data_IF_273305804813
#
_entry.id   IF_273305804813
#
_cell.length_a   1.000
_cell.length_b   1.000
_cell.length_c   1.000
_cell.angle_alpha   90.00
_cell.angle_beta   90.00
_cell.angle_gamma   90.00
#
_symmetry.space_group_name_H-M   'P 1'
#
loop_
_entity.id
_entity.type
_entity.pdbx_description
1 polymer ?
#
# COMPACT_ATOMS: atom_id res chain seq x y z
N UNK A 1 3.35 -20.41 13.55
CA UNK A 1 2.22 -20.24 12.96
C UNK A 1 1.93 -19.28 11.86
N UNK A 2 1.58 -18.12 12.40
CA UNK A 2 1.42 -16.45 11.89
C UNK A 2 2.49 -16.22 11.05
N UNK A 3 3.64 -16.53 11.75
CA UNK A 3 4.99 -16.40 10.94
C UNK A 3 5.45 -17.45 9.85
N UNK A 4 4.91 -18.46 9.79
CA UNK A 4 4.95 -19.05 8.44
C UNK A 4 4.44 -18.91 6.94
N UNK A 5 2.51 -18.13 7.63
CA UNK A 5 1.96 -17.96 6.51
C UNK A 5 2.21 -16.92 6.29
N UNK A 6 3.05 -15.98 6.98
CA UNK A 6 3.16 -14.54 6.45
C UNK A 6 4.52 -14.70 5.32
N UNK A 7 5.25 -15.60 5.54
CA UNK A 7 6.75 -16.41 4.87
C UNK A 7 6.03 -16.60 3.80
N UNK A 8 5.19 -17.44 3.86
CA UNK A 8 4.82 -18.39 2.40
C UNK A 8 4.05 -17.30 1.80
N UNK A 9 3.29 -15.80 2.24
CA UNK A 9 2.59 -15.01 1.34
C UNK A 9 3.81 -14.58 0.53
N UNK A 10 4.99 -14.15 1.41
CA UNK A 10 6.62 -12.86 0.53
C UNK A 10 6.90 -13.82 -0.19
N UNK A 11 6.66 -15.58 0.34
CA UNK A 11 8.39 -16.21 -0.48
C UNK A 11 8.29 -15.88 -2.17
N UNK A 12 7.27 -16.18 -2.30
CA UNK A 12 6.83 -16.01 -4.09
C UNK A 12 7.79 -15.15 -4.27
N UNK A 13 7.01 -13.83 -3.96
CA UNK A 13 7.99 -12.55 -4.65
C UNK A 13 9.16 -12.22 -4.41
N UNK A 14 9.97 -12.55 -3.14
CA UNK A 14 11.40 -12.54 -3.09
C UNK A 14 11.92 -13.80 -4.04
N UNK A 15 11.93 -14.89 -3.92
CA UNK A 15 12.48 -15.22 -5.08
C UNK A 15 12.28 -15.11 -6.21
N UNK A 16 10.82 -14.56 -7.25
CA UNK A 16 10.89 -13.88 -8.49
C UNK A 16 11.76 -12.99 -8.78
N UNK A 17 12.07 -11.96 -7.80
CA UNK A 17 12.73 -10.61 -7.90
C UNK A 17 14.31 -10.65 -6.98
N UNK A 18 14.38 -11.54 -5.98
CA UNK A 18 15.52 -11.49 -5.26
C UNK A 18 15.73 -10.40 -4.65
N UNK A 19 14.93 -9.69 -4.05
CA UNK A 19 14.45 -8.23 -3.79
C UNK A 19 13.56 -8.81 -3.06
N UNK A 20 12.94 -7.04 -1.52
CA UNK A 20 12.14 -7.05 -0.65
C UNK A 20 10.43 -7.24 -1.27
N UNK A 21 9.72 -7.82 -0.86
CA UNK A 21 8.00 -7.87 -1.41
C UNK A 21 8.04 -6.37 -1.34
N UNK A 22 7.49 -5.96 -2.57
CA UNK A 22 6.55 -4.68 -2.98
C UNK A 22 5.85 -4.79 -2.37
N UNK A 23 5.51 -3.50 -1.52
CA UNK A 23 4.30 -3.07 -0.58
C UNK A 23 2.79 -3.70 -0.37
N UNK A 24 2.25 -4.17 -2.26
CA UNK A 24 1.13 -4.94 -2.64
C UNK A 24 1.25 -6.05 -1.55
N UNK A 25 1.80 -7.10 -1.59
CA UNK A 25 2.58 -8.49 -0.91
C UNK A 25 2.41 -8.47 0.60
N UNK A 26 2.98 -6.80 1.36
CA UNK A 26 3.12 -6.85 2.31
C UNK A 26 1.48 -6.79 3.03
N UNK A 27 1.00 -5.87 2.29
CA UNK A 27 -0.84 -5.78 2.42
C UNK A 27 -1.32 -7.47 2.55
N UNK A 28 -0.99 -8.64 2.33
CA UNK A 28 -1.58 -9.64 2.72
C UNK A 28 -1.17 -10.38 3.98
N UNK A 29 0.26 -10.01 4.08
CA UNK A 29 1.27 -10.37 5.30
C UNK A 29 0.78 -9.71 6.33
N UNK A 30 0.16 -8.41 6.29
CA UNK A 30 -0.52 -7.61 7.54
C UNK A 30 -1.46 -8.18 7.64
N UNK A 31 -2.58 -8.08 6.79
CA UNK A 31 -4.08 -8.87 7.34
C UNK A 31 -3.54 -10.00 7.91
N UNK A 32 -2.73 -10.88 7.95
CA UNK A 32 -3.12 -12.05 8.98
C UNK A 32 -1.90 -11.75 10.06
N UNK A 33 -1.26 -11.02 10.06
CA UNK A 33 -0.80 -10.38 11.57
C UNK A 33 -1.82 -9.64 12.19
N UNK A 34 -3.01 -8.56 11.32
CA UNK A 34 -3.69 -7.87 12.34
C UNK A 34 -4.94 -9.29 12.72
N UNK A 35 -5.67 -10.31 11.81
CA UNK A 35 -6.47 -10.70 12.40
C UNK A 35 -5.43 -11.53 13.21
N UNK A 36 -4.62 -12.49 13.56
CA UNK A 36 -3.76 -12.90 14.53
C UNK A 36 -3.43 -12.08 16.10
N UNK A 37 -3.35 -10.99 15.52
CA UNK A 37 -3.59 -9.93 17.01
C UNK A 37 -5.13 -10.13 17.49
N UNK A 38 -6.00 -9.58 16.78
CA UNK A 38 -7.10 -9.43 17.01
C UNK A 38 -7.90 -10.79 17.84
N UNK A 39 -7.50 -12.04 17.12
CA UNK A 39 -7.59 -13.39 17.88
C UNK A 39 -6.87 -13.22 19.06
N UNK A 40 -5.57 -13.37 19.08
CA UNK A 40 -4.84 -12.98 20.56
C UNK A 40 -5.46 -12.12 21.56
N UNK A 41 -6.15 -10.96 21.41
CA UNK A 41 -6.55 -9.80 21.93
C UNK A 41 -7.94 -10.34 22.69
N UNK A 42 -8.75 -10.97 21.75
CA UNK A 42 -10.19 -11.47 21.93
C UNK A 42 -9.64 -12.80 22.98
N UNK A 43 -8.91 -13.68 23.05
CA UNK A 43 -8.60 -15.00 23.81
C UNK A 43 -7.87 -14.22 25.01
N UNK A 44 -7.12 -13.63 24.93
CA UNK A 44 -6.64 -12.46 26.12
C UNK A 44 -7.45 -11.51 27.15
N UNK A 45 -8.80 -11.59 26.76
CA UNK A 45 -9.94 -10.55 27.04
C UNK A 45 -10.99 -11.69 28.06
N UNK A 46 -10.71 -13.08 27.14
CA UNK A 46 -12.26 -13.85 27.98
C UNK A 46 -11.42 -14.33 28.83
N UNK A 47 -9.72 -14.35 29.02
CA UNK A 47 -9.09 -15.26 29.92
C UNK A 47 -9.05 -13.86 31.10
N UNK A 48 -9.20 -12.94 31.17
CA UNK A 48 -9.17 -12.06 31.85
C UNK A 48 -10.44 -11.86 32.72
N UNK A 49 -11.15 -11.60 31.72
CA UNK A 49 -13.06 -11.85 31.92
C UNK A 49 -13.25 -12.91 33.22
N UNK A 50 -12.72 -13.96 32.98
CA UNK A 50 -12.56 -15.45 33.65
C UNK A 50 -12.01 -15.24 35.02
N UNK A 51 -11.56 -14.15 35.25
CA UNK A 51 -10.64 -14.25 36.74
C UNK A 51 -10.88 -12.88 37.09
N UNK A 52 -12.30 -12.75 38.09
CA UNK A 52 -12.64 -11.64 38.58
C UNK A 52 -12.07 -10.75 39.76
N UNK A 53 -10.80 -11.78 40.77
CA UNK A 53 -9.89 -11.08 41.45
C UNK A 53 -8.52 -10.36 40.39
N UNK A 54 -8.92 -10.31 39.68
CA UNK A 54 -7.79 -9.33 38.86
C UNK A 54 -8.09 -8.38 38.60
N UNK A 55 -9.51 -8.50 37.92
CA UNK A 55 -10.35 -7.24 37.75
C UNK A 55 -10.57 -5.82 38.48
N UNK A 56 -10.62 -6.49 40.18
CA UNK A 56 -11.03 -5.88 41.11
C UNK A 56 -9.98 -4.98 41.23
N UNK A 57 -8.69 -5.78 40.96
CA UNK A 57 -7.59 -4.43 41.57
C UNK A 57 -6.87 -3.04 40.71
N UNK A 58 -7.07 -1.75 41.34
CA UNK A 58 -6.79 -0.80 40.75
C UNK A 58 -5.61 -0.73 39.41
N UNK A 59 -4.82 -1.19 39.54
CA UNK A 59 -3.64 -1.28 39.14
C UNK A 59 -3.75 -2.00 37.42
N UNK A 60 -4.43 -2.99 37.11
CA UNK A 60 -5.04 -3.40 36.67
C UNK A 60 -6.07 -2.94 35.20
N UNK A 61 -6.87 -2.04 35.76
CA UNK A 61 -7.80 -1.06 35.28
C UNK A 61 -6.94 0.13 34.51
N UNK A 62 -5.69 0.62 35.54
CA UNK A 62 -4.52 1.84 35.10
C UNK A 62 -3.97 1.06 33.90
N UNK A 63 -3.73 -0.23 33.60
CA UNK A 63 -2.78 -1.10 32.60
C UNK A 63 -3.62 -1.18 31.43
N UNK A 64 -4.94 -1.17 31.50
CA UNK A 64 -5.90 -1.27 30.67
C UNK A 64 -5.97 0.21 29.71
N UNK A 65 -6.42 1.06 30.26
CA UNK A 65 -6.49 2.97 30.37
C UNK A 65 -5.05 2.70 29.34
N UNK A 66 -4.04 2.36 29.70
CA UNK A 66 -3.04 3.05 29.32
C UNK A 66 -2.93 2.28 28.21
N UNK A 67 -3.19 0.81 28.37
CA UNK A 67 -3.51 0.11 26.84
C UNK A 67 -4.22 0.30 25.65
N UNK A 68 -5.37 1.20 26.02
CA UNK A 68 -6.39 1.98 25.19
C UNK A 68 -5.28 3.37 24.73
N UNK A 69 -5.11 3.84 25.17
CA UNK A 69 -4.34 5.34 24.88
C UNK A 69 -3.23 4.88 23.94
N UNK A 70 -2.17 3.99 24.17
CA UNK A 70 -1.14 3.39 23.62
C UNK A 70 -1.56 3.34 22.22
N UNK A 71 -2.96 2.29 22.00
CA UNK A 71 -3.65 1.84 20.73
C UNK A 71 -4.14 3.56 20.09
N UNK A 72 -4.61 3.90 20.52
CA UNK A 72 -5.51 5.46 20.25
C UNK A 72 -4.31 6.21 19.70
N UNK A 73 -3.36 6.58 20.45
CA UNK A 73 -2.09 7.54 19.94
C UNK A 73 -1.30 7.02 18.47
N UNK A 74 -1.42 5.47 18.32
CA UNK A 74 -0.89 5.12 16.98
C UNK A 74 -1.57 5.30 15.86
N UNK A 75 -3.12 4.93 16.38
CA UNK A 75 -4.49 5.12 15.21
C UNK A 75 -4.00 6.45 15.20
N UNK A 76 -4.08 7.61 15.93
CA UNK A 76 -4.18 8.95 15.56
C UNK A 76 -2.82 9.46 14.52
N UNK A 77 -1.56 8.72 14.95
CA UNK A 77 -0.71 8.66 14.05
C UNK A 77 -0.37 8.60 12.90
N UNK A 78 -1.27 7.55 13.05
CA UNK A 78 -1.20 6.69 11.17
C UNK A 78 -2.78 7.18 10.62
N UNK A 79 -3.33 8.22 10.76
CA UNK A 79 -4.51 9.04 10.35
C UNK A 79 -3.45 10.58 9.85
N UNK A 80 -2.68 11.12 10.71
CA UNK A 80 -1.83 12.03 10.74
C UNK A 80 -1.33 11.84 9.36
N UNK A 81 -0.54 10.68 9.41
CA UNK A 81 0.68 10.06 8.06
C UNK A 81 -0.16 9.65 6.94
N UNK A 82 -1.51 9.70 7.01
CA UNK A 82 -2.43 9.45 5.54
C UNK A 82 -2.55 10.70 5.34
N UNK A 83 -2.91 11.29 5.80
CA UNK A 83 -3.30 12.94 5.67
C UNK A 83 -2.55 13.68 5.02
N UNK A 84 -1.23 13.80 5.97
CA UNK A 84 -0.25 14.74 5.51
C UNK A 84 0.29 14.12 3.74
N UNK A 85 -0.25 12.70 3.57
CA UNK A 85 0.44 12.48 2.01
C UNK A 85 -0.55 13.26 1.04
N UNK A 86 -2.04 13.50 1.59
CA UNK A 86 -3.13 13.26 0.82
C UNK A 86 -3.12 14.46 -0.38
N UNK A 87 -2.77 15.55 -0.02
CA UNK A 87 -2.07 16.50 -1.46
C UNK A 87 -2.01 16.07 -2.48
N UNK A 88 -0.42 15.18 -1.89
CA UNK A 88 0.83 14.63 -2.77
C UNK A 88 -0.45 13.55 -3.62
N UNK A 89 -1.41 12.60 -3.23
CA UNK A 89 -2.12 11.35 -4.06
C UNK A 89 -3.09 12.55 -4.64
N UNK A 90 -3.46 13.63 -4.34
CA UNK A 90 -4.74 14.32 -5.10
C UNK A 90 -3.90 14.65 -6.26
N UNK A 91 -3.10 15.52 -6.23
CA UNK A 91 -1.88 16.24 -7.29
C UNK A 91 -2.20 15.18 -8.40
N UNK A 92 -1.24 13.89 -7.83
CA UNK A 92 -0.97 12.64 -8.75
C UNK A 92 -2.08 12.32 -9.58
N UNK A 93 -3.08 12.17 -8.99
CA UNK A 93 -4.55 11.68 -9.24
C UNK A 93 -4.58 12.27 -10.59
N UNK A 94 -4.55 13.69 -10.29
CA UNK A 94 -5.01 14.57 -11.20
C UNK A 94 -3.85 14.46 -12.40
N UNK A 95 -2.96 14.57 -12.10
CA UNK A 95 -1.84 14.52 -13.20
C UNK A 95 -1.60 13.02 -13.93
N UNK A 96 -2.59 12.05 -13.99
CA UNK A 96 -2.85 10.81 -14.01
C UNK A 96 -3.84 11.08 -15.19
N UNK A 97 -5.23 11.69 -14.49
CA UNK A 97 -5.97 11.88 -15.35
C UNK A 97 -5.82 12.84 -16.36
N UNK A 98 -4.94 14.05 -16.76
CA UNK A 98 -5.06 14.87 -17.58
C UNK A 98 -4.21 13.89 -18.46
N UNK A 99 -3.02 13.20 -17.81
CA UNK A 99 -2.47 12.13 -19.49
C UNK A 99 -3.12 11.00 -19.94
N UNK A 100 -4.18 10.62 -18.78
CA UNK A 100 -4.97 9.88 -19.39
C UNK A 100 -5.97 9.89 -20.43
N UNK A 101 -6.62 11.71 -20.39
CA UNK A 101 -7.03 12.47 -21.47
C UNK A 101 -6.24 12.54 -22.70
N UNK A 102 -5.46 12.92 -22.35
CA UNK A 102 -4.66 13.55 -24.15
C UNK A 102 -4.17 12.29 -24.62
N UNK A 103 -3.67 11.08 -23.67
CA UNK A 103 -3.50 9.76 -24.62
C UNK A 103 -4.39 9.12 -25.71
N UNK A 104 -5.75 9.32 -24.76
CA UNK A 104 -7.25 9.06 -25.59
C UNK A 104 -7.18 10.06 -26.43
N UNK A 105 -7.34 11.61 -26.46
CA UNK A 105 -7.39 12.15 -27.51
C UNK A 105 -6.52 11.90 -28.80
N UNK A 106 -5.06 11.77 -28.14
CA UNK A 106 -4.23 11.83 -29.48
C UNK A 106 -4.37 10.78 -30.39
N UNK A 107 -4.54 9.12 -29.52
CA UNK A 107 -5.21 8.23 -30.15
C UNK A 107 -6.55 8.45 -31.07
N UNK A 108 -6.89 9.05 -30.52
CA UNK A 108 -8.33 9.11 -31.37
C UNK A 108 -8.21 10.51 -32.78
N UNK A 109 -7.38 10.47 -32.60
CA UNK A 109 -6.64 11.57 -33.55
C UNK A 109 -5.77 10.80 -34.20
N UNK A 110 -5.49 9.56 -34.19
CA UNK A 110 -4.45 8.94 -35.08
C UNK A 110 -3.23 8.86 -34.70
N UNK A 111 -2.95 9.52 -33.73
CA UNK A 111 -1.03 9.81 -33.46
C UNK A 111 -0.95 8.57 -32.24
N UNK A 112 -0.22 7.58 -32.99
CA UNK A 112 0.10 5.82 -32.15
C UNK A 112 1.72 5.96 -31.78
N UNK A 113 2.72 7.01 -32.02
CA UNK A 113 3.70 7.48 -31.34
C UNK A 113 3.86 8.64 -30.78
N UNK A 114 3.81 8.35 -29.25
CA UNK A 114 3.28 9.41 -28.20
C UNK A 114 4.74 10.09 -27.53
N UNK A 115 4.68 11.14 -27.48
CA UNK A 115 5.87 11.70 -26.31
C UNK A 115 4.68 12.24 -25.42
N UNK A 116 4.89 11.59 -23.99
CA UNK A 116 4.18 11.70 -22.87
C UNK A 116 4.57 12.30 -21.53
N UNK A 117 3.98 13.07 -20.80
CA UNK A 117 4.83 13.23 -19.74
C UNK A 117 4.96 12.55 -18.32
N UNK A 118 5.80 12.58 -17.92
CA UNK A 118 6.37 12.04 -16.88
C UNK A 118 5.89 12.11 -15.53
N UNK A 119 5.35 11.19 -14.69
CA UNK A 119 4.93 11.53 -13.31
C UNK A 119 5.95 11.79 -12.16
N UNK A 120 5.43 12.28 -10.77
CA UNK A 120 6.46 12.06 -10.09
C UNK A 120 6.39 10.77 -9.39
N UNK A 121 7.70 10.14 -9.24
CA UNK A 121 7.26 8.49 -8.67
C UNK A 121 6.48 8.41 -7.33
N UNK A 122 5.16 7.64 -7.25
CA UNK A 122 4.72 7.32 -6.50
C UNK A 122 5.32 6.14 -6.10
N UNK A 123 5.52 5.63 -4.45
CA UNK A 123 4.96 4.02 -3.83
C UNK A 123 6.16 3.34 -4.93
N UNK A 124 7.58 4.29 -4.97
CA UNK A 124 8.29 3.04 -6.11
C UNK A 124 8.40 2.20 -7.01
N UNK A 125 6.79 3.14 -8.38
CA UNK A 125 6.49 2.74 -8.65
C UNK A 125 7.67 2.97 -9.87
N UNK A 126 7.84 2.00 -11.28
CA UNK A 126 8.58 2.93 -12.28
C UNK A 126 7.39 3.36 -13.11
N UNK A 127 7.65 4.58 -13.84
CA UNK A 127 7.14 5.39 -15.09
C UNK A 127 8.42 5.65 -16.08
N UNK A 128 7.32 5.95 -17.23
CA UNK A 128 7.53 6.45 -18.44
C UNK A 128 9.07 7.01 -18.80
N UNK A 129 9.56 6.22 -19.45
CA UNK A 129 11.20 7.19 -19.55
C UNK A 129 11.55 7.47 -21.49
N UNK A 130 12.51 8.16 -21.25
CA UNK A 130 13.15 8.68 -22.57
C UNK A 130 13.15 7.45 -23.65
N UNK A 131 13.63 6.27 -23.20
CA UNK A 131 13.46 5.02 -24.42
C UNK A 131 12.40 4.36 -24.09
N UNK A 132 11.97 4.28 -25.46
CA UNK A 132 10.84 3.77 -25.92
C UNK A 132 11.05 2.14 -26.06
N UNK A 133 12.36 1.18 -25.73
CA UNK A 133 12.58 -0.08 -25.07
C UNK A 133 12.34 0.01 -23.37
N UNK A 134 11.66 0.66 -22.90
CA UNK A 134 11.80 0.29 -21.14
C UNK A 134 10.61 -0.24 -21.50
N UNK A 135 10.58 -1.44 -20.26
CA UNK A 135 9.54 -2.25 -20.00
C UNK A 135 8.37 -1.14 -20.06
N UNK A 136 8.21 -0.30 -18.66
CA UNK A 136 7.42 0.48 -18.70
C UNK A 136 6.66 0.96 -19.60
N UNK A 137 7.51 1.48 -20.60
CA UNK A 137 7.03 1.96 -22.27
C UNK A 137 6.46 1.12 -22.76
N UNK A 138 6.79 -0.03 -23.22
CA UNK A 138 6.23 -1.14 -23.59
C UNK A 138 4.61 -1.47 -23.29
N UNK A 139 4.63 -1.78 -21.47
CA UNK A 139 3.53 -2.23 -21.08
C UNK A 139 2.35 -1.14 -21.07
N UNK A 140 2.94 0.58 -20.66
CA UNK A 140 2.02 1.63 -21.28
C UNK A 140 1.24 1.56 -22.61
N UNK A 141 2.43 1.29 -23.83
CA UNK A 141 1.69 1.44 -24.97
C UNK A 141 0.94 0.06 -25.57
N UNK A 142 1.18 -0.99 -24.66
CA UNK A 142 0.58 -2.36 -24.93
C UNK A 142 -1.48 -1.76 -24.43
N UNK A 143 -0.77 -1.33 -23.31
CA UNK A 143 -2.45 -0.93 -22.90
C UNK A 143 -3.45 0.02 -23.52
N UNK A 144 -2.80 1.27 -23.98
CA UNK A 144 -3.40 2.33 -24.58
C UNK A 144 -3.03 1.99 -26.02
N UNK A 145 -3.50 0.40 -26.71
CA UNK A 145 -2.77 0.43 -28.59
C UNK A 145 -1.90 1.33 -28.77
N UNK A 146 -1.35 1.72 -28.40
CA UNK A 146 -0.21 2.96 -29.17
C UNK A 146 1.21 1.85 -29.95
N UNK A 147 1.88 2.13 -30.57
CA UNK A 147 3.13 1.65 -31.27
C UNK A 147 4.17 2.00 -30.18
N UNK A 148 4.47 3.46 -30.20
CA UNK A 148 5.12 3.87 -29.09
C UNK A 148 4.99 4.62 -28.25
N UNK A 149 5.57 4.69 -27.17
CA UNK A 149 5.53 5.74 -26.10
C UNK A 149 7.13 6.53 -25.75
N UNK A 150 7.56 7.38 -25.54
CA UNK A 150 8.63 8.34 -24.56
C UNK A 150 8.34 8.79 -23.76
N UNK A 151 8.65 9.07 -22.50
CA UNK A 151 8.80 10.71 -22.03
C UNK A 151 9.06 11.54 -22.95
N UNK A 152 8.26 12.90 -22.63
CA UNK A 152 8.73 14.06 -22.98
C UNK A 152 9.30 14.85 -22.67
#
# INVERSE_FOLDING_TARGET
MVFLLAAAVMFPSEYATSSYPSGRVLVTAELIRNAALAAFGISLGRLFASRPALRAQAWTRALWVLTLLAIASTALIGVRTILSDQERLFRFAALWDERHAFVQEARAAGQMDLAVRSLPHLAGLGEIEASSDHWVNRCFAQYYDLHTVRAK
#
